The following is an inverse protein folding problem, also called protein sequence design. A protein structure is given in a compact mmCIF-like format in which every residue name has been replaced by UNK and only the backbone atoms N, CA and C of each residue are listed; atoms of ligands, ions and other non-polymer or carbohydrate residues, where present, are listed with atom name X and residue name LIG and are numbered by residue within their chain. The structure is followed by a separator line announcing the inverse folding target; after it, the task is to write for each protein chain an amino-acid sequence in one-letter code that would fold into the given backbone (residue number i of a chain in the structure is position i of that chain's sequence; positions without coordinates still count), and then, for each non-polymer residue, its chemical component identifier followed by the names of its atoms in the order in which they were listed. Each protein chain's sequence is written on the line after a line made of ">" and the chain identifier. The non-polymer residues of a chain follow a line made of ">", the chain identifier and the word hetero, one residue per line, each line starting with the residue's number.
data_IF_189951902481
#
_entry.id   IF_189951902481
#
_cell.length_a   1.000
_cell.length_b   1.000
_cell.length_c   1.000
_cell.angle_alpha   90.00
_cell.angle_beta   90.00
_cell.angle_gamma   90.00
#
_symmetry.space_group_name_H-M   'P 1'
#
loop_
_entity.id
_entity.type
_entity.pdbx_description
1 polymer ?
#
# COMPACT_ATOMS: atom_id res chain seq x y z
N UNK A 1 31.71 4.94 -23.21
CA UNK A 1 30.26 4.85 -22.14
C UNK A 1 30.42 6.73 -22.06
N UNK A 2 29.75 7.13 -22.67
CA UNK A 2 29.20 8.58 -22.44
C UNK A 2 29.04 8.94 -20.99
N UNK A 3 29.22 10.47 -20.52
CA UNK A 3 28.89 10.56 -19.24
C UNK A 3 27.47 10.57 -18.61
N UNK A 4 26.86 11.00 -20.06
CA UNK A 4 25.12 11.00 -19.82
C UNK A 4 24.73 9.90 -19.70
N UNK A 5 25.41 8.36 -20.08
CA UNK A 5 24.88 7.01 -19.76
C UNK A 5 25.14 7.22 -18.09
N UNK A 6 26.44 7.32 -17.85
CA UNK A 6 27.14 7.12 -16.08
C UNK A 6 26.11 7.81 -15.31
N UNK A 7 25.30 9.00 -15.76
CA UNK A 7 24.36 9.91 -15.22
C UNK A 7 22.93 8.89 -14.71
N UNK A 8 22.59 8.81 -15.84
CA UNK A 8 21.03 8.35 -16.54
C UNK A 8 21.19 6.43 -15.57
N UNK A 9 22.12 5.95 -15.67
CA UNK A 9 22.67 4.84 -14.89
C UNK A 9 22.51 4.74 -13.28
N UNK A 10 23.14 6.01 -12.51
CA UNK A 10 23.11 6.60 -11.64
C UNK A 10 21.76 6.78 -11.01
N UNK A 11 21.07 7.70 -11.73
CA UNK A 11 19.68 8.02 -11.50
C UNK A 11 18.37 6.81 -11.77
N UNK A 12 18.50 5.68 -12.19
CA UNK A 12 17.82 4.86 -12.30
C UNK A 12 18.45 4.07 -10.75
N UNK A 13 19.16 3.59 -10.87
CA UNK A 13 20.22 2.83 -9.47
C UNK A 13 19.23 3.50 -7.85
N UNK A 14 19.59 4.71 -8.03
CA UNK A 14 18.75 5.42 -6.70
C UNK A 14 16.98 5.62 -6.77
N UNK A 15 16.45 5.59 -8.16
CA UNK A 15 15.26 5.24 -8.01
C UNK A 15 14.79 3.85 -7.42
N UNK A 16 15.50 3.10 -8.11
CA UNK A 16 15.50 1.34 -7.87
C UNK A 16 15.63 1.13 -6.33
N UNK A 17 16.56 1.96 -4.83
CA UNK A 17 16.46 2.01 -3.95
C UNK A 17 15.75 2.50 -3.44
N UNK A 18 14.94 3.54 -3.63
CA UNK A 18 13.78 4.75 -3.05
C UNK A 18 12.62 3.35 -3.24
N UNK A 19 12.33 2.78 -4.48
CA UNK A 19 11.23 1.83 -4.43
C UNK A 19 11.61 0.92 -3.48
N UNK A 20 12.59 0.40 -3.68
CA UNK A 20 12.96 -1.05 -2.76
C UNK A 20 12.26 -0.56 -0.83
N UNK A 21 13.11 0.59 -0.88
CA UNK A 21 12.91 1.37 0.59
C UNK A 21 11.22 1.48 1.01
N UNK A 22 10.50 2.13 -0.63
CA UNK A 22 9.37 2.47 -0.31
C UNK A 22 8.09 1.24 -0.13
N UNK A 23 8.40 0.00 -1.04
CA UNK A 23 7.91 -1.11 -0.67
C UNK A 23 7.89 -1.98 0.20
N UNK A 24 9.32 -1.59 1.01
CA UNK A 24 9.39 -2.66 2.27
C UNK A 24 8.75 -1.82 3.01
N UNK A 25 8.57 -0.36 3.24
CA UNK A 25 8.08 -0.05 4.44
C UNK A 25 6.36 -0.44 4.44
N UNK A 26 5.88 0.26 3.10
CA UNK A 26 4.35 -0.50 3.37
C UNK A 26 4.08 -2.09 3.66
N UNK A 27 4.80 -2.87 2.66
CA UNK A 27 5.13 -3.86 3.25
C UNK A 27 5.12 -4.54 4.16
N UNK A 28 5.71 -4.13 5.73
CA UNK A 28 5.91 -4.38 6.87
C UNK A 28 5.05 -3.88 7.58
N UNK A 29 4.85 -2.41 7.07
CA UNK A 29 3.01 -2.05 7.79
C UNK A 29 1.77 -2.64 7.85
N UNK A 30 1.39 -3.59 5.94
CA UNK A 30 0.53 -4.24 5.98
C UNK A 30 1.08 -5.60 6.61
N UNK A 31 2.45 -6.21 6.70
CA UNK A 31 1.94 -7.79 7.18
C UNK A 31 1.95 -7.55 8.12
N UNK A 32 2.25 -6.32 9.10
CA UNK A 32 2.56 -6.57 10.82
C UNK A 32 0.36 -6.25 11.09
N UNK A 33 -0.48 -6.34 9.94
CA UNK A 33 -1.68 -5.87 10.38
C UNK A 33 -2.16 -7.65 10.40
N UNK A 34 -1.15 -8.57 10.29
CA UNK A 34 -1.58 -10.30 10.76
C UNK A 34 -2.01 -10.30 12.01
N UNK A 35 -1.02 -9.55 12.87
CA UNK A 35 -1.47 -9.17 14.67
C UNK A 35 -2.82 -9.04 14.46
N UNK A 36 -3.74 -8.61 14.24
CA UNK A 36 -4.84 -8.53 14.50
C UNK A 36 -5.55 -9.62 14.24
N UNK A 37 -5.40 -10.48 13.72
CA UNK A 37 -6.37 -12.08 13.46
C UNK A 37 -6.16 -12.57 14.76
N UNK A 38 -5.02 -12.49 15.51
CA UNK A 38 -4.94 -13.20 16.96
C UNK A 38 -5.64 -12.21 17.53
N UNK A 39 -5.61 -11.24 17.88
CA UNK A 39 -6.23 -10.29 19.19
C UNK A 39 -7.37 -10.88 19.74
N UNK A 40 -7.74 -10.85 20.84
CA UNK A 40 -9.05 -11.04 21.27
C UNK A 40 -9.81 -9.74 21.10
N UNK A 41 -11.11 -10.07 21.17
CA UNK A 41 -12.63 -9.43 20.55
C UNK A 41 -12.57 -7.97 21.68
N UNK A 42 -12.41 -8.08 22.70
CA UNK A 42 -11.89 -7.02 23.78
C UNK A 42 -10.58 -5.68 22.95
N UNK A 43 -10.30 -6.52 22.66
CA UNK A 43 -8.53 -5.12 22.26
C UNK A 43 -9.20 -4.78 20.54
N UNK A 44 -10.02 -5.48 19.97
CA UNK A 44 -10.13 -4.92 18.90
C UNK A 44 -11.47 -3.78 19.09
N UNK A 45 -12.46 -4.22 20.02
CA UNK A 45 -13.24 -2.95 20.81
C UNK A 45 -12.56 -1.64 20.89
N UNK A 46 -11.69 -2.02 22.04
CA UNK A 46 -10.67 -1.09 22.42
C UNK A 46 -10.23 -0.27 21.89
N UNK A 47 -9.48 -0.65 20.28
CA UNK A 47 -8.86 -0.37 19.36
C UNK A 47 -9.32 0.86 18.35
N UNK A 48 -11.09 0.09 18.41
CA UNK A 48 -12.06 1.06 17.50
C UNK A 48 -12.79 1.72 18.43
N UNK A 49 -12.38 1.88 19.48
CA UNK A 49 -13.20 3.06 20.34
C UNK A 49 -11.85 4.13 20.61
N UNK A 50 -10.55 3.65 20.46
CA UNK A 50 -9.38 5.20 20.80
C UNK A 50 -9.16 5.83 19.54
N UNK A 51 -9.48 5.04 18.37
CA UNK A 51 -9.29 6.10 16.82
C UNK A 51 -10.80 6.22 16.41
N UNK A 52 -11.89 6.55 17.53
CA UNK A 52 -12.81 7.53 17.53
C UNK A 52 -13.86 6.96 16.64
N UNK A 53 -14.13 5.52 16.45
CA UNK A 53 -15.00 4.87 15.36
C UNK A 53 -16.14 4.70 16.70
N UNK A 54 -16.24 4.86 17.79
CA UNK A 54 -17.17 4.50 18.89
C UNK A 54 -17.01 2.75 19.57
N UNK A 55 -18.14 2.89 19.89
CA UNK A 55 -17.68 0.99 20.28
C UNK A 55 -18.18 0.21 19.10
N UNK A 56 -17.39 -0.89 19.02
CA UNK A 56 -17.69 -1.79 18.01
C UNK A 56 -18.94 -2.58 18.37
N UNK A 57 -19.46 -2.44 17.05
CA UNK A 57 -21.19 -3.28 16.54
C UNK A 57 -20.96 -4.50 17.07
N UNK A 58 -22.00 -5.59 17.97
CA UNK A 58 -22.50 -7.17 18.35
C UNK A 58 -22.43 -7.22 17.11
N UNK A 59 -21.45 -8.49 17.06
CA UNK A 59 -21.68 -9.76 16.30
C UNK A 59 -20.14 -10.43 15.53
N UNK A 60 -20.67 -11.84 15.71
CA UNK A 60 -19.80 -12.65 15.27
C UNK A 60 -19.20 -12.29 13.38
N UNK A 61 -20.29 -11.38 12.62
CA UNK A 61 -19.83 -11.08 11.57
C UNK A 61 -18.15 -9.70 11.60
N UNK A 62 -18.67 -9.25 12.46
CA UNK A 62 -17.87 -8.28 12.78
C UNK A 62 -15.89 -8.32 12.97
N UNK A 63 -15.98 -9.34 13.68
CA UNK A 63 -14.76 -10.29 14.67
C UNK A 63 -14.39 -10.94 13.19
N UNK A 64 -15.27 -11.42 12.55
CA UNK A 64 -15.09 -12.18 11.25
C UNK A 64 -13.78 -11.15 10.04
N UNK A 65 -15.10 -9.93 9.98
CA UNK A 65 -14.32 -8.98 8.81
C UNK A 65 -13.39 -8.53 9.00
N UNK A 66 -13.21 -7.93 10.60
CA UNK A 66 -11.79 -7.32 11.08
C UNK A 66 -10.80 -8.45 10.85
N UNK A 67 -10.83 -9.47 10.75
CA UNK A 67 -9.76 -10.98 10.98
C UNK A 67 -9.31 -10.96 9.39
N UNK A 68 -10.75 -11.08 8.73
CA UNK A 68 -10.35 -11.50 7.48
C UNK A 68 -9.63 -10.68 6.23
N UNK A 69 -10.06 -9.48 6.54
CA UNK A 69 -9.02 -8.36 6.04
C UNK A 69 -8.12 -8.02 6.55
N UNK A 70 -7.74 -8.24 7.89
CA UNK A 70 -6.50 -7.54 8.30
C UNK A 70 -5.16 -9.33 8.04
N UNK A 71 -5.76 -10.35 7.55
CA UNK A 71 -5.29 -11.34 6.93
C UNK A 71 -4.82 -11.26 5.18
N UNK A 72 -5.62 -10.56 5.07
CA UNK A 72 -5.94 -9.95 3.41
C UNK A 72 -4.27 -8.73 2.88
N UNK A 73 -4.38 -7.81 3.98
CA UNK A 73 -3.41 -7.40 4.63
C UNK A 73 -2.08 -7.90 4.20
N UNK A 74 -1.68 -8.79 5.59
CA UNK A 74 -0.98 -9.11 5.45
C UNK A 74 -0.40 -10.14 4.42
N UNK A 75 -1.32 -10.83 3.59
CA UNK A 75 -0.70 -11.54 2.41
C UNK A 75 -0.14 -10.49 1.64
N UNK A 76 -1.20 -9.31 1.43
CA UNK A 76 -0.47 -8.22 0.49
C UNK A 76 0.79 -7.42 0.81
N UNK A 77 1.49 -7.65 2.19
CA UNK A 77 2.45 -6.92 2.74
C UNK A 77 3.50 -8.02 2.19
N UNK A 78 3.15 -9.02 2.78
CA UNK A 78 4.06 -10.14 2.22
C UNK A 78 4.82 -10.17 0.57
N UNK A 79 3.34 -10.26 -0.31
CA UNK A 79 3.86 -9.82 -1.96
C UNK A 79 4.76 -8.40 -2.36
N UNK A 80 4.37 -7.34 -1.42
CA UNK A 80 5.09 -6.23 -1.36
C UNK A 80 6.39 -6.75 -0.95
N UNK A 81 6.88 -7.22 -0.18
CA UNK A 81 8.32 -7.71 0.18
C UNK A 81 8.84 -8.78 -0.77
N UNK A 82 8.32 -9.83 -1.66
CA UNK A 82 8.43 -10.18 -2.33
C UNK A 82 9.07 -9.25 -3.82
N UNK A 83 8.33 -8.08 -3.85
CA UNK A 83 8.51 -7.69 -4.94
C UNK A 83 9.76 -6.72 -4.64
N UNK A 84 9.82 -6.47 -3.31
CA UNK A 84 11.00 -5.32 -2.93
C UNK A 84 12.27 -6.33 -3.12
N UNK A 85 12.42 -7.80 -2.65
CA UNK A 85 13.92 -8.61 -2.98
C UNK A 85 14.05 -8.20 -4.12
N UNK A 86 13.82 -8.04 -5.45
CA UNK A 86 14.20 -8.05 -6.47
C UNK A 86 13.25 -6.83 -7.55
N UNK A 87 13.57 -5.81 -7.04
CA UNK A 87 12.83 -4.49 -7.99
C UNK A 87 12.63 -4.41 -9.47
N UNK A 88 14.22 -4.96 -9.60
CA UNK A 88 14.56 -4.86 -11.20
C UNK A 88 14.15 -6.08 -12.25
N UNK A 89 13.96 -7.18 -11.46
CA UNK A 89 12.68 -7.94 -12.14
C UNK A 89 11.80 -8.17 -11.92
N UNK A 90 11.21 -7.75 -10.40
CA UNK A 90 9.29 -7.19 -10.75
C UNK A 90 9.36 -5.90 -10.70
N UNK A 91 10.06 -5.16 -12.10
CA UNK A 91 9.64 -3.66 -12.22
C UNK A 91 8.32 -3.62 -12.93
N UNK A 92 8.14 -4.64 -14.04
CA UNK A 92 6.63 -4.32 -14.76
C UNK A 92 5.62 -4.17 -14.61
N UNK A 93 5.92 -5.34 -13.28
CA UNK A 93 4.71 -6.20 -11.89
C UNK A 93 4.49 -5.00 -10.55
N UNK A 94 5.42 -4.24 -10.20
CA UNK A 94 5.52 -3.18 -9.70
C UNK A 94 4.60 -1.89 -10.03
N UNK A 95 5.19 -1.75 -11.27
CA UNK A 95 4.27 -0.24 -12.16
C UNK A 95 3.36 -0.76 -12.62
N UNK A 96 2.58 -2.06 -12.69
CA UNK A 96 1.57 -2.16 -12.93
C UNK A 96 0.17 -1.88 -11.48
N UNK A 97 1.06 -2.91 -10.48
CA UNK A 97 0.72 -2.55 -9.11
C UNK A 97 0.02 -1.07 -9.07
N UNK A 98 1.16 -0.33 -8.80
CA UNK A 98 0.72 1.46 -8.70
C UNK A 98 0.08 1.59 -9.14
N UNK A 99 0.14 1.14 -10.27
CA UNK A 99 -1.81 1.89 -11.21
C UNK A 99 -3.17 1.42 -10.36
N UNK A 100 -2.94 0.15 -10.16
CA UNK A 100 -4.21 -0.52 -9.80
C UNK A 100 -4.19 0.10 -8.38
N UNK A 101 -3.61 0.22 -7.66
CA UNK A 101 -3.45 0.50 -6.22
C UNK A 101 -3.96 2.12 -6.02
N UNK A 102 -3.68 3.04 -7.01
CA UNK A 102 -4.26 4.68 -7.09
C UNK A 102 -5.48 4.41 -7.72
N UNK A 103 -5.82 3.14 -8.71
CA UNK A 103 -7.83 3.41 -8.58
C UNK A 103 -8.26 2.68 -7.49
N UNK A 104 -7.78 1.41 -6.99
CA UNK A 104 -8.19 0.88 -5.75
C UNK A 104 -8.42 2.45 -4.79
N UNK A 105 -7.21 3.11 -4.56
CA UNK A 105 -7.62 4.15 -3.22
C UNK A 105 -8.86 4.90 -3.64
N UNK A 106 -8.90 5.75 -5.14
CA UNK A 106 -10.03 6.38 -5.96
C UNK A 106 -11.31 5.75 -5.35
N UNK A 107 -11.36 4.07 -5.57
CA UNK A 107 -12.50 3.58 -5.05
C UNK A 107 -12.91 3.42 -3.39
N UNK A 108 -12.23 3.82 -2.94
CA UNK A 108 -11.82 3.79 -1.38
C UNK A 108 -12.51 4.96 -0.97
N UNK A 109 -11.97 5.94 -1.22
CA UNK A 109 -12.47 7.34 -1.15
C UNK A 109 -13.94 7.50 -1.64
N UNK A 110 -14.26 6.80 -2.51
CA UNK A 110 -15.91 6.73 -3.06
C UNK A 110 -16.92 6.00 -2.11
N UNK A 111 -16.20 5.01 -1.57
CA UNK A 111 -16.65 3.85 -0.25
C UNK A 111 -16.78 4.38 1.07
N UNK A 112 -15.88 5.51 1.47
CA UNK A 112 -15.86 6.13 2.37
C UNK A 112 -17.02 7.61 2.40
N UNK A 113 -16.77 7.91 1.43
CA UNK A 113 -18.01 9.24 1.47
C UNK A 113 -19.26 8.60 1.50
N UNK A 114 -19.53 7.20 0.45
CA UNK A 114 -20.96 6.61 0.39
C UNK A 114 -21.34 6.10 2.17
N UNK A 115 -20.43 6.04 2.94
CA UNK A 115 -20.43 4.98 4.12
C UNK A 115 -20.92 6.14 5.21
N UNK A 116 -20.44 7.48 4.86
CA UNK A 116 -20.05 8.85 5.48
C UNK A 116 -18.67 8.48 6.92
N UNK A 117 -17.90 7.88 6.18
CA UNK A 117 -16.83 8.04 7.72
C UNK A 117 -16.04 9.37 7.70
N UNK A 118 -15.72 9.66 9.18
CA UNK A 118 -14.71 10.67 9.40
C UNK A 118 -13.56 11.22 8.30
N UNK A 119 -13.88 12.24 7.83
CA UNK A 119 -12.94 12.86 6.92
C UNK A 119 -10.95 12.76 7.18
N UNK A 120 -10.78 12.63 8.76
CA UNK A 120 -9.87 11.47 8.86
C UNK A 120 -9.35 10.39 8.45
N UNK A 121 -10.47 9.79 8.75
CA UNK A 121 -10.24 7.96 8.44
C UNK A 121 -9.88 8.00 6.12
N UNK A 122 -11.07 9.11 5.91
CA UNK A 122 -10.69 9.43 4.00
C UNK A 122 -9.27 9.45 3.93
N UNK A 123 -8.96 10.65 4.60
CA UNK A 123 -7.44 10.57 4.32
C UNK A 123 -6.30 9.92 4.78
N UNK A 124 -6.59 9.27 5.67
CA UNK A 124 -5.52 8.07 6.32
C UNK A 124 -5.62 6.88 5.60
N UNK A 125 -6.96 6.79 4.97
CA UNK A 125 -7.00 5.14 4.32
C UNK A 125 -7.59 5.75 2.60
N UNK A 126 -8.30 6.38 1.62
CA UNK A 126 -8.51 6.29 0.63
C UNK A 126 -7.23 7.49 -0.09
N UNK A 127 -6.70 8.75 0.45
CA UNK A 127 -6.09 9.41 0.25
C UNK A 127 -4.95 8.88 0.09
N UNK A 128 -4.33 8.06 1.43
CA UNK A 128 -3.04 8.11 1.49
C UNK A 128 -2.68 6.64 0.25
N UNK A 129 -3.79 5.54 0.37
CA UNK A 129 -3.66 4.34 -0.97
C UNK A 129 -3.48 5.25 -2.12
N UNK A 130 -3.53 6.09 -2.68
CA UNK A 130 -3.81 6.96 -4.01
C UNK A 130 -2.15 7.64 -3.77
N UNK A 131 -1.67 8.15 -3.07
CA UNK A 131 -0.61 8.23 -2.80
C UNK A 131 0.39 7.71 -2.54
N UNK A 132 0.31 6.40 -2.25
CA UNK A 132 1.04 5.40 -2.50
C UNK A 132 1.36 4.68 -3.81
N UNK A 133 0.53 4.55 -4.59
CA UNK A 133 -0.18 4.17 -6.01
C UNK A 133 0.91 5.49 -7.21
N UNK A 134 0.87 6.64 -6.67
CA UNK A 134 1.15 7.61 -7.18
C UNK A 134 2.95 7.80 -7.16
N UNK A 135 3.65 7.70 -5.75
CA UNK A 135 4.68 7.54 -5.39
C UNK A 135 5.28 6.57 -5.94
N UNK A 136 4.83 4.89 -6.17
CA UNK A 136 5.34 3.67 -7.21
C UNK A 136 5.25 4.49 -8.50
N UNK A 137 4.72 4.69 -8.91
CA UNK A 137 4.63 5.34 -10.74
C UNK A 137 5.65 6.49 -10.84
N UNK A 138 5.36 7.42 -10.00
CA UNK A 138 6.73 8.51 -10.18
C UNK A 138 8.24 8.15 -10.29
N UNK A 139 8.43 6.67 -8.54
CA UNK A 139 9.50 5.77 -9.08
C UNK A 139 9.89 5.04 -9.91
N UNK A 140 8.82 4.58 -10.51
CA UNK A 140 8.81 3.79 -12.23
C UNK A 140 9.08 4.48 -13.33
N UNK A 141 8.96 5.69 -13.49
CA UNK A 141 8.78 6.56 -14.26
C UNK A 141 10.23 7.21 -14.66
N UNK A 142 10.80 5.43 -15.48
CA UNK A 142 12.04 6.44 -16.18
C UNK A 142 11.86 6.56 -17.32
N UNK A 143 12.20 7.82 -18.13
CA UNK A 143 11.97 7.95 -19.45
C UNK A 143 11.19 6.88 -20.13
N UNK A 144 10.13 6.65 -20.48
CA UNK A 144 9.62 5.46 -21.90
C UNK A 144 10.25 6.10 -23.19
N UNK A 145 11.28 6.97 -23.13
CA UNK A 145 12.06 7.67 -24.62
C UNK A 145 12.51 6.67 -25.33
N UNK A 146 12.82 4.86 -24.82
CA UNK A 146 13.25 4.05 -25.33
C UNK A 146 13.01 2.79 -25.79
N UNK A 147 11.77 2.58 -26.30
CA UNK A 147 11.45 2.11 -26.58
C UNK A 147 11.00 1.83 -28.05
N UNK A 148 11.21 2.86 -28.82
CA UNK A 148 10.57 3.12 -30.25
C UNK A 148 12.06 3.50 -30.66
N UNK A 149 13.41 2.53 -30.59
CA UNK A 149 14.20 2.74 -31.96
C UNK A 149 14.60 1.17 -32.22
#
# INVERSE_FOLDING_TARGET
>A
MTATQDLHDEVRARKDRLLKLFLTLVGVTDLLAIVVVFLPETWLGWAHEVVGLGSLPPGRIIGYMARSTSLLYGIHGAMLLAMASDVAHYRSLVCWYGRVIAVAGLMLVGVDIAESMPVWWTVFEGIAVVGIGVVILMLCHDGLGRRAA
#
